data_IF_561853787526
#
_entry.id   IF_561853787526
#
_cell.length_a   1.000
_cell.length_b   1.000
_cell.length_c   1.000
_cell.angle_alpha   90.00
_cell.angle_beta   90.00
_cell.angle_gamma   90.00
#
_symmetry.space_group_name_H-M   'P 1'
#
loop_
_entity.id
_entity.type
_entity.pdbx_description
1 polymer ?
#
# COMPACT_ATOMS: atom_id res chain seq x y z
N UNK A 1 24.33 10.22 -14.04
CA UNK A 1 23.60 9.45 -13.81
C UNK A 1 22.60 9.57 -12.31
N UNK A 2 21.82 9.36 -12.43
CA UNK A 2 20.75 9.19 -11.05
C UNK A 2 20.57 8.08 -10.25
N UNK A 3 21.15 8.31 -9.02
CA UNK A 3 20.84 6.78 -7.96
C UNK A 3 19.44 7.12 -7.17
N UNK A 4 18.88 6.86 -7.16
CA UNK A 4 17.71 6.92 -5.90
C UNK A 4 17.97 5.65 -4.80
N UNK A 5 18.45 5.88 -3.78
CA UNK A 5 18.69 4.81 -2.57
C UNK A 5 17.67 4.86 -1.79
N UNK A 6 17.32 3.75 -1.41
CA UNK A 6 15.74 3.14 -0.93
C UNK A 6 16.34 3.42 0.58
N UNK A 7 17.86 3.15 0.77
CA UNK A 7 17.87 3.48 2.41
C UNK A 7 18.36 4.95 3.04
N UNK A 8 18.32 5.57 1.54
CA UNK A 8 18.09 7.42 1.98
C UNK A 8 16.73 8.10 1.91
N UNK A 9 15.89 7.51 1.67
CA UNK A 9 14.34 7.52 1.89
C UNK A 9 13.77 7.79 2.97
N UNK A 10 13.09 8.10 3.59
CA UNK A 10 12.56 7.69 5.26
C UNK A 10 11.03 7.37 4.60
N UNK A 11 10.67 7.88 3.34
CA UNK A 11 9.02 7.25 3.19
C UNK A 11 7.96 8.19 4.15
N UNK A 12 6.81 7.74 3.64
CA UNK A 12 5.82 8.28 4.73
C UNK A 12 4.91 6.78 5.32
N UNK A 13 4.40 6.69 6.14
CA UNK A 13 3.44 6.11 7.17
C UNK A 13 1.88 6.36 6.83
N UNK A 14 1.49 5.59 6.67
CA UNK A 14 -0.04 5.60 6.44
C UNK A 14 -0.99 5.08 7.56
N UNK A 15 -2.59 5.60 7.99
CA UNK A 15 -3.29 4.85 8.77
C UNK A 15 -3.31 3.34 8.14
N UNK A 16 -3.30 2.64 7.76
CA UNK A 16 -3.68 1.11 7.26
C UNK A 16 -2.32 0.80 7.57
N UNK A 17 -1.24 0.75 8.40
CA UNK A 17 0.23 0.16 9.66
C UNK A 17 0.95 0.13 7.50
N UNK A 18 1.26 0.99 6.68
CA UNK A 18 1.91 0.73 6.02
C UNK A 18 2.66 1.98 6.28
N UNK A 19 3.89 1.92 5.11
CA UNK A 19 4.98 2.63 4.69
C UNK A 19 5.37 2.38 3.63
N UNK A 20 5.42 3.66 2.72
CA UNK A 20 5.77 3.61 1.49
C UNK A 20 7.20 4.79 1.50
N UNK A 21 7.84 4.31 -0.02
CA UNK A 21 8.74 5.16 -0.03
C UNK A 21 8.89 4.92 -1.95
N UNK A 22 9.13 6.25 -2.39
CA UNK A 22 9.16 6.66 -3.35
C UNK A 22 10.54 6.80 -4.16
N UNK A 23 11.07 5.88 -5.23
CA UNK A 23 11.53 5.59 -5.75
C UNK A 23 12.43 6.40 -7.37
N UNK A 24 10.75 6.35 -7.86
CA UNK A 24 11.11 7.30 -9.28
C UNK A 24 9.35 7.23 -9.28
N UNK A 25 9.08 8.69 -9.96
CA UNK A 25 7.64 9.41 -10.75
C UNK A 25 7.38 10.34 -9.43
N UNK A 26 7.09 10.80 -9.91
CA UNK A 26 6.04 12.20 -9.02
C UNK A 26 7.21 13.09 -8.02
N UNK A 27 7.46 13.07 -6.41
CA UNK A 27 8.31 13.81 -5.98
C UNK A 27 9.37 12.65 -5.78
N UNK A 28 9.42 11.58 -5.95
CA UNK A 28 10.66 11.11 -5.86
C UNK A 28 12.19 11.62 -6.04
N UNK A 29 13.44 10.83 -5.68
CA UNK A 29 14.59 11.54 -6.25
C UNK A 29 14.62 11.16 -7.74
N UNK A 30 13.78 10.26 -8.50
CA UNK A 30 14.17 10.37 -9.89
C UNK A 30 12.88 10.58 -10.59
N UNK A 31 12.83 11.86 -11.50
CA UNK A 31 11.62 12.17 -12.06
C UNK A 31 11.32 11.41 -13.01
N UNK A 32 10.93 10.21 -12.85
CA UNK A 32 10.48 9.41 -14.33
C UNK A 32 8.67 10.05 -14.79
N UNK A 33 8.66 9.95 -16.19
CA UNK A 33 7.37 10.67 -16.82
C UNK A 33 6.47 9.54 -16.95
N UNK A 34 6.75 8.28 -17.23
CA UNK A 34 5.85 7.27 -17.98
C UNK A 34 5.46 6.59 -16.67
N UNK A 35 6.56 6.24 -15.60
CA UNK A 35 5.82 5.74 -14.27
C UNK A 35 5.92 5.78 -13.23
N UNK A 36 5.32 5.25 -12.38
CA UNK A 36 5.98 5.53 -10.75
C UNK A 36 6.67 4.18 -9.97
N UNK A 37 7.53 4.14 -9.27
CA UNK A 37 7.87 2.94 -9.03
C UNK A 37 8.32 3.46 -6.99
N UNK A 38 8.29 2.58 -6.27
CA UNK A 38 8.52 2.80 -4.79
C UNK A 38 8.49 1.23 -4.34
N UNK A 39 8.70 1.18 -2.81
CA UNK A 39 8.41 -0.20 -1.81
C UNK A 39 7.54 0.49 -1.17
N UNK A 40 7.13 -0.47 -0.73
CA UNK A 40 5.89 -0.35 0.23
C UNK A 40 6.64 -1.67 1.23
N UNK A 41 6.33 -1.38 2.54
CA UNK A 41 6.22 -2.10 3.67
C UNK A 41 5.26 -1.87 4.41
N UNK A 42 4.45 -3.49 4.20
CA UNK A 42 3.16 -3.23 5.57
C UNK A 42 3.41 -4.30 6.68
N UNK A 43 2.79 -3.48 7.51
CA UNK A 43 3.16 -3.95 9.49
C UNK A 43 2.67 -5.02 9.32
N UNK A 44 3.22 -6.36 9.86
CA UNK A 44 2.86 -7.78 10.06
C UNK A 44 1.40 -7.77 10.97
N UNK A 45 0.30 -8.58 10.53
CA UNK A 45 -0.97 -8.83 11.35
C UNK A 45 -1.97 -7.46 10.91
N UNK A 46 -2.09 -7.44 9.25
CA UNK A 46 -2.87 -6.61 9.19
C UNK A 46 -2.60 -5.01 8.27
N UNK A 47 -1.48 -5.02 8.60
CA UNK A 47 -0.96 -4.04 7.44
C UNK A 47 -1.44 -3.93 6.17
N UNK A 48 -1.76 -2.46 5.27
CA UNK A 48 -2.65 -3.38 4.13
C UNK A 48 -2.26 -2.04 2.92
N UNK A 49 -2.35 -1.79 2.14
CA UNK A 49 -2.31 -1.37 1.21
C UNK A 49 -4.54 -1.18 0.72
N UNK A 50 -5.00 -0.33 1.37
CA UNK A 50 -6.32 0.01 1.73
C UNK A 50 -7.36 -0.52 0.26
N UNK A 51 -8.45 -1.11 0.34
CA UNK A 51 -9.10 -1.03 -1.06
C UNK A 51 -9.59 0.30 -1.83
N UNK A 52 -9.24 0.04 -3.05
CA UNK A 52 -9.20 1.56 -3.72
C UNK A 52 -8.84 0.89 -5.21
N UNK A 53 -9.27 1.47 -5.99
CA UNK A 53 -9.20 1.87 -7.00
C UNK A 53 -8.08 2.97 -8.21
N UNK A 54 -7.52 2.95 -9.08
CA UNK A 54 -6.70 4.00 -9.89
C UNK A 54 -6.97 4.04 -11.63
N UNK A 55 -6.71 5.44 -11.79
CA UNK A 55 -6.77 5.09 -13.47
C UNK A 55 -5.72 4.27 -14.66
N UNK A 56 -4.37 4.45 -13.59
CA UNK A 56 -2.91 3.70 -13.96
C UNK A 56 -3.23 1.96 -13.85
N UNK A 57 -2.42 1.34 -14.77
CA UNK A 57 -2.10 0.40 -14.62
C UNK A 57 -1.02 -0.05 -13.74
N UNK A 58 -1.31 -1.16 -13.02
CA UNK A 58 0.08 -1.39 -11.86
C UNK A 58 0.52 -2.90 -11.80
N UNK A 59 1.65 -3.14 -10.88
CA UNK A 59 2.38 -4.16 -10.85
C UNK A 59 2.51 -3.85 -8.81
N UNK A 60 2.13 -5.11 -8.55
CA UNK A 60 3.16 -5.50 -7.29
C UNK A 60 3.83 -6.64 -7.02
N UNK A 61 4.69 -6.39 -6.72
CA UNK A 61 6.17 -7.23 -6.98
C UNK A 61 6.36 -7.78 -5.53
N UNK A 62 5.93 -8.82 -5.32
CA UNK A 62 6.44 -9.33 -3.15
C UNK A 62 7.51 -9.35 -3.67
N UNK A 63 8.48 -8.68 -2.57
CA UNK A 63 9.76 -9.12 -2.65
C UNK A 63 9.76 -9.92 -1.17
N UNK A 64 9.16 -9.94 0.01
CA UNK A 64 9.47 -10.29 1.09
C UNK A 64 7.87 -10.56 2.05
N UNK A 65 7.94 -11.55 2.37
CA UNK A 65 6.51 -12.09 3.38
C UNK A 65 5.04 -12.93 2.31
N UNK A 66 4.45 -12.51 3.28
CA UNK A 66 3.10 -13.19 2.74
C UNK A 66 1.66 -12.51 2.70
N UNK A 67 1.12 -12.07 1.91
CA UNK A 67 -0.36 -11.17 2.06
C UNK A 67 -1.47 -12.00 1.22
N UNK A 68 -2.44 -11.42 1.61
CA UNK A 68 -3.41 -11.32 0.51
C UNK A 68 -4.18 -10.41 -0.23
N UNK A 69 -4.61 -10.87 -1.43
CA UNK A 69 -3.99 -9.97 -2.75
C UNK A 69 -6.15 -9.91 -2.80
N UNK A 70 -6.65 -8.89 -2.82
CA UNK A 70 -7.91 -8.93 -3.60
C UNK A 70 -7.71 -7.97 -4.30
N UNK A 71 -8.66 -8.19 -5.78
CA UNK A 71 -8.82 -7.90 -6.83
C UNK A 71 -9.65 -8.04 -7.81
N UNK A 72 -10.71 -7.03 -7.68
CA UNK A 72 -12.26 -7.28 -8.09
C UNK A 72 -12.63 -8.04 -7.43
N UNK A 73 -13.13 -9.05 -7.97
CA UNK A 73 -13.88 -10.31 -6.88
C UNK A 73 -12.84 -11.58 -6.71
N UNK A 74 -12.20 -11.24 -7.25
CA UNK A 74 -10.73 -12.36 -7.03
C UNK A 74 -10.08 -12.12 -5.55
N UNK A 75 -9.56 -12.90 -4.82
CA UNK A 75 -8.90 -13.35 -3.62
C UNK A 75 -7.78 -14.23 -3.56
N UNK A 76 -6.58 -13.99 -3.44
CA UNK A 76 -5.73 -14.89 -3.68
C UNK A 76 -4.35 -14.48 -2.41
N UNK A 77 -3.89 -15.59 -1.99
CA UNK A 77 -2.66 -15.50 -1.07
C UNK A 77 -1.22 -15.26 -1.98
N UNK A 78 -0.28 -14.24 -2.15
CA UNK A 78 0.59 -13.99 -2.80
C UNK A 78 1.60 -13.97 -1.51
N UNK A 79 3.24 -14.42 -2.04
CA UNK A 79 4.30 -14.35 -1.63
C UNK A 79 5.36 -13.85 -2.19
N UNK A 80 6.41 -13.88 -1.55
CA UNK A 80 7.84 -13.61 -2.42
C UNK A 80 8.05 -14.63 -3.90
N UNK A 81 8.55 -13.96 -4.36
CA UNK A 81 8.81 -13.91 -5.82
C UNK A 81 7.63 -13.56 -6.98
N UNK A 82 6.53 -13.49 -6.21
CA UNK A 82 5.51 -13.46 -7.19
C UNK A 82 4.77 -11.89 -7.61
N UNK A 83 4.60 -11.70 -8.80
CA UNK A 83 3.84 -10.60 -9.06
C UNK A 83 2.48 -10.62 -9.39
N UNK A 84 1.93 -9.41 -8.95
CA UNK A 84 0.48 -9.29 -9.62
C UNK A 84 0.36 -8.03 -10.71
N UNK A 85 -0.40 -8.23 -11.22
CA UNK A 85 -1.25 -7.26 -12.46
C UNK A 85 -2.56 -6.68 -12.01
N UNK A 86 -2.35 -4.98 -12.36
CA UNK A 86 -4.28 -4.76 -11.72
C UNK A 86 -4.10 -3.79 -12.99
N UNK A 87 -5.52 -4.34 -13.34
CA UNK A 87 -6.17 -3.23 -14.67
C UNK A 87 -6.65 -2.46 -14.51
N UNK A 88 -6.25 -1.27 -14.96
CA UNK A 88 -7.27 0.39 -14.51
C UNK A 88 -8.29 0.00 -14.78
N UNK A 89 -8.91 0.86 -13.05
CA UNK A 89 -9.74 0.89 -12.61
C UNK A 89 -10.23 -0.03 -11.69
N UNK A 90 -9.22 -1.21 -11.66
CA UNK A 90 -10.20 -2.17 -10.74
C UNK A 90 -9.89 -1.89 -9.68
N UNK A 91 -10.70 -1.80 -8.72
CA UNK A 91 -10.62 -2.39 -6.96
C UNK A 91 -9.69 -3.03 -6.33
N UNK A 92 -8.96 -2.78 -5.39
CA UNK A 92 -7.99 -3.89 -5.07
C UNK A 92 -7.03 -3.65 -3.63
N UNK A 93 -6.71 -4.42 -2.90
CA UNK A 93 -6.29 -4.64 -1.67
C UNK A 93 -5.24 -5.84 -1.18
N UNK A 94 -4.33 -4.88 -0.81
CA UNK A 94 -3.04 -6.12 -0.09
C UNK A 94 -2.97 -6.23 1.24
N UNK A 95 -3.50 -6.97 1.85
CA UNK A 95 -3.16 -7.46 3.79
C UNK A 95 -1.91 -7.91 3.64
N UNK A 96 -1.05 -7.70 4.78
CA UNK A 96 0.32 -8.71 5.05
C UNK A 96 -1.00 -9.67 5.84
N UNK A 97 -0.65 -10.79 5.87
CA UNK A 97 -1.18 -11.93 6.70
C UNK A 97 -0.17 -12.37 7.51
N UNK A 98 1.15 -12.44 7.17
CA UNK A 98 1.98 -13.09 8.10
C UNK A 98 2.94 -11.90 9.82
N UNK A 99 3.69 -12.94 10.13
CA UNK A 99 4.21 -12.62 11.68
C UNK A 99 4.94 -11.62 11.09
N UNK A 100 5.60 -11.36 10.42
CA UNK A 100 6.69 -10.30 9.54
C UNK A 100 6.09 -9.44 8.60
N UNK A 101 7.24 -7.92 8.59
CA UNK A 101 6.45 -7.43 7.76
C UNK A 101 7.10 -7.81 6.38
N UNK A 102 5.71 -7.61 4.96
CA UNK A 102 5.61 -7.69 3.94
C UNK A 102 6.29 -6.60 3.36
N UNK A 103 6.68 -6.71 2.29
CA UNK A 103 7.91 -6.08 1.62
C UNK A 103 7.69 -6.11 0.07
N UNK A 104 7.10 -4.94 -0.36
CA UNK A 104 6.74 -5.00 -2.31
C UNK A 104 7.54 -3.54 -2.62
N UNK A 105 7.49 -4.23 -4.10
CA UNK A 105 7.73 -3.18 -5.40
C UNK A 105 6.08 -2.77 -6.02
N UNK A 106 5.80 -1.33 -5.85
CA UNK A 106 4.57 -1.42 -6.78
C UNK A 106 5.42 -0.62 -7.95
N UNK A 107 4.82 -0.70 -9.07
CA UNK A 107 5.03 0.63 -10.45
C UNK A 107 3.64 0.50 -10.91
N UNK A 108 3.40 1.91 -11.27
CA UNK A 108 2.11 2.65 -11.96
C UNK A 108 2.96 3.20 -13.22
N UNK A 109 1.68 3.13 -14.45
CA UNK A 109 2.23 3.90 -15.38
C UNK A 109 0.90 4.38 -16.02
N UNK A 110 0.79 5.71 -16.71
CA UNK A 110 1.56 6.60 -16.61
C UNK A 110 2.07 7.31 -15.23
N UNK A 111 3.31 7.84 -14.45
CA UNK A 111 3.59 8.58 -13.52
C UNK A 111 2.53 9.83 -13.35
N UNK A 112 2.30 9.73 -12.36
CA UNK A 112 0.46 11.01 -12.10
C UNK A 112 0.50 10.18 -10.89
N UNK A 113 -1.07 11.28 -10.06
CA UNK A 113 -1.07 10.97 -8.89
C UNK A 113 -2.39 10.29 -8.89
N UNK A 114 -1.77 9.66 -7.80
CA UNK A 114 -3.56 8.44 -7.06
C UNK A 114 -4.30 8.90 -6.15
N UNK A 115 -5.06 9.20 -6.09
CA UNK A 115 -5.63 9.96 -5.07
C UNK A 115 -5.70 9.52 -3.58
N UNK A 116 -6.05 8.48 -3.44
CA UNK A 116 -6.19 7.24 -2.56
C UNK A 116 -5.68 7.73 -1.41
N UNK A 117 -4.28 7.37 -1.42
CA UNK A 117 -3.01 7.90 -0.40
C UNK A 117 -3.83 9.24 0.15
N UNK A 118 -4.13 10.09 -0.15
CA UNK A 118 -4.43 11.34 0.43
C UNK A 118 -5.70 11.31 1.16
N UNK A 119 -6.68 10.71 0.76
CA UNK A 119 -8.00 9.95 1.09
C UNK A 119 -7.69 9.22 2.62
N UNK A 120 -6.61 8.40 2.22
CA UNK A 120 -6.60 7.48 3.11
C UNK A 120 -5.83 8.09 4.41
N UNK A 121 -4.60 9.55 4.40
CA UNK A 121 -4.29 10.58 5.40
C UNK A 121 -5.60 11.16 5.85
N UNK A 122 -6.33 11.48 5.30
CA UNK A 122 -7.16 12.75 5.73
C UNK A 122 -8.44 12.27 6.51
N UNK A 123 -8.50 10.49 6.49
CA UNK A 123 -9.69 9.91 7.38
C UNK A 123 -10.79 9.90 5.66
N UNK A 124 -11.03 9.72 4.56
CA UNK A 124 -12.04 10.27 3.70
C UNK A 124 -12.12 9.20 2.72
N UNK A 125 -11.05 8.32 3.05
CA UNK A 125 -11.13 6.84 2.38
C UNK A 125 -12.29 6.37 2.31
N UNK A 126 -13.32 6.02 1.43
CA UNK A 126 -14.48 5.31 1.59
C UNK A 126 -13.90 3.49 1.92
N UNK A 127 -14.86 3.18 3.28
CA UNK A 127 -14.58 1.59 3.46
C UNK A 127 -14.97 0.66 2.18
N UNK A 128 -15.18 -0.56 2.63
CA UNK A 128 -14.98 -1.15 0.89
C UNK A 128 -16.69 -1.41 1.74
N UNK A 129 -17.76 -1.37 0.38
CA UNK A 129 -18.88 -1.55 0.51
C UNK A 129 -19.67 -0.57 0.79
N UNK A 130 -18.60 0.89 1.26
CA UNK A 130 -19.69 2.07 1.43
C UNK A 130 -19.96 2.33 0.25
N UNK A 131 -20.97 3.42 -0.15
CA UNK A 131 -21.16 4.37 -1.20
C UNK A 131 -21.13 3.53 -2.72
N UNK A 132 -20.19 3.61 -3.30
CA UNK A 132 -20.09 3.57 -4.72
C UNK A 132 -18.71 2.62 -4.54
N UNK A 133 -18.09 2.44 -3.45
CA UNK A 133 -17.49 1.25 -3.43
C UNK A 133 -17.54 -0.21 -3.37
N UNK A 134 -17.19 -1.22 -4.05
CA UNK A 134 -17.34 -2.37 -4.26
C UNK A 134 -17.23 -3.11 -2.88
N UNK A 135 -17.99 -4.18 -2.18
CA UNK A 135 -17.21 -4.96 -1.17
C UNK A 135 -16.06 -5.77 -1.29
N UNK A 136 -15.29 -5.71 -0.07
CA UNK A 136 -14.03 -7.18 -0.35
C UNK A 136 -14.81 -8.20 -0.55
N UNK A 137 -14.61 -9.06 -1.00
CA UNK A 137 -14.49 -10.59 -1.29
C UNK A 137 -14.66 -11.12 -0.19
N UNK A 138 -15.39 -12.15 -0.98
CA UNK A 138 -15.65 -12.89 0.93
C UNK A 138 -14.69 -13.67 1.45
N UNK A 139 -15.40 -13.12 2.67
CA UNK A 139 -13.77 -14.08 3.51
C UNK A 139 -12.60 -13.00 3.28
N UNK A 140 -12.18 -11.75 2.89
CA UNK A 140 -11.16 -11.13 2.50
C UNK A 140 -11.32 -10.28 4.30
N UNK A 141 -9.59 -10.44 4.34
CA UNK A 141 -9.57 -8.92 5.86
C UNK A 141 -10.11 -8.07 5.51
N UNK A 142 -10.82 -7.82 6.57
CA UNK A 142 -11.41 -6.32 6.62
C UNK A 142 -10.24 -4.72 6.53
N UNK A 143 -11.15 -3.69 5.58
CA UNK A 143 -10.13 -2.67 5.93
C UNK A 143 -9.41 -2.04 7.01
N UNK A 144 -8.46 -2.19 7.01
CA UNK A 144 -7.64 -1.78 8.02
C UNK A 144 -7.51 0.11 8.00
N UNK A 145 -8.46 0.52 9.14
CA UNK A 145 -8.03 2.30 9.19
C UNK A 145 -7.43 2.86 10.31
N UNK A 146 -7.03 1.86 11.33
CA UNK A 146 -5.99 2.41 12.25
C UNK A 146 -5.24 3.34 11.86
N UNK A 147 -5.00 4.24 12.67
CA UNK A 147 -3.60 5.24 12.60
C UNK A 147 -2.42 4.52 13.22
N UNK A 148 -1.08 4.86 12.81
CA UNK A 148 -0.23 4.57 12.90
C UNK A 148 0.44 4.94 14.86
N UNK A 149 -0.50 6.17 15.20
CA UNK A 149 -0.31 6.95 16.89
C UNK A 149 -1.49 5.96 17.70
N UNK A 150 -2.35 5.14 16.49
CA UNK A 150 -3.62 4.71 17.97
C UNK A 150 -2.57 3.40 18.28
N UNK A 151 -1.47 2.35 17.68
CA UNK A 151 -0.76 1.34 17.89
C UNK A 151 0.59 1.44 18.46
N UNK A 152 0.76 2.73 18.70
CA UNK A 152 2.32 2.47 19.88
C UNK A 152 1.16 2.73 21.01
N UNK A 153 2.33 1.94 21.99
CA UNK A 153 1.85 2.02 23.53
C UNK A 153 2.23 3.28 23.55
N UNK A 154 1.85 4.04 24.49
CA UNK A 154 1.80 5.51 24.96
C UNK A 154 3.18 5.22 25.61
N UNK A 155 4.06 5.65 25.07
CA UNK A 155 5.67 6.36 25.71
C UNK A 155 5.45 6.54 27.20
N UNK A 156 5.41 5.90 28.59
CA UNK A 156 5.19 6.32 29.56
C UNK A 156 6.29 7.46 29.49
N UNK A 157 5.79 8.65 29.85
CA UNK A 157 6.28 9.64 29.88
C UNK A 157 7.75 9.57 31.20
N UNK A 158 8.75 9.49 30.57
CA UNK A 158 9.93 9.28 31.72
C UNK A 158 10.00 10.65 32.69
N UNK A 159 9.40 11.07 33.33
CA UNK A 159 9.83 12.73 33.71
C UNK A 159 11.02 12.46 34.43
N UNK A 160 12.49 13.24 34.15
CA UNK A 160 13.59 12.76 34.77
C UNK A 160 13.27 13.36 35.90
#
# INVERSE_FOLDING_TARGET
MIISDLAAIEGRRYPARRRTQNLAGGVAPIQAKNFSLGNVTLDPKGGQVPWHNQEQEEVYFVIEGTGEMCLGEERQIVSSGQMVFIPPGVFHQLTNIGETPLRMLYCYGPAGDVAHWRQELDGTLPPAGVGDTPALPQGAQPQCTKRPEEELPHAKGGKA
#
